data_IF_430129504765
#
_entry.id   IF_430129504765
#
_cell.length_a   1.000
_cell.length_b   1.000
_cell.length_c   1.000
_cell.angle_alpha   90.00
_cell.angle_beta   90.00
_cell.angle_gamma   90.00
#
_symmetry.space_group_name_H-M   'P 1'
#
loop_
_entity.id
_entity.type
_entity.pdbx_description
1 polymer ?
#
# COMPACT_ATOMS: atom_id res chain seq x y z
N UNK A 1 -1.62 3.41 25.31
CA UNK A 1 -2.51 2.07 25.27
C UNK A 1 -2.37 1.78 26.71
N UNK A 2 -1.09 1.63 27.66
CA UNK A 2 -2.00 1.22 29.17
C UNK A 2 -2.01 2.33 29.62
N UNK A 3 -2.79 3.96 29.62
CA UNK A 3 -3.20 4.49 30.16
C UNK A 3 -4.64 4.07 30.91
N UNK A 4 -4.76 4.34 32.30
CA UNK A 4 -5.71 3.20 33.20
C UNK A 4 -6.93 3.97 32.92
N UNK A 5 -7.25 5.24 32.57
CA UNK A 5 -8.32 6.39 32.23
C UNK A 5 -8.75 5.48 30.89
N UNK A 6 -7.99 5.74 30.06
CA UNK A 6 -8.33 4.68 28.54
C UNK A 6 -9.41 3.28 28.41
N UNK A 7 -8.58 2.70 29.48
CA UNK A 7 -9.01 1.29 29.96
C UNK A 7 -10.57 1.49 30.76
N UNK A 8 -10.63 2.86 31.38
CA UNK A 8 -11.76 2.44 32.16
C UNK A 8 -13.23 3.08 31.28
N UNK A 9 -12.67 4.02 30.13
CA UNK A 9 -13.53 4.53 29.08
C UNK A 9 -14.48 3.38 29.03
N UNK A 10 -13.24 2.50 28.00
CA UNK A 10 -13.40 1.54 27.27
C UNK A 10 -14.48 0.02 28.37
N UNK A 11 -14.06 0.24 29.33
CA UNK A 11 -15.35 -0.46 30.42
C UNK A 11 -16.27 0.10 30.24
N UNK A 12 -16.62 1.13 30.57
CA UNK A 12 -17.85 2.08 31.05
C UNK A 12 -18.96 2.60 29.90
N UNK A 13 -18.40 2.42 28.29
CA UNK A 13 -18.99 2.61 27.77
C UNK A 13 -19.44 1.42 26.69
N UNK A 14 -18.80 -0.26 26.92
CA UNK A 14 -18.59 -1.05 26.17
C UNK A 14 -19.77 -1.29 25.79
N UNK A 15 -20.83 -1.21 26.03
CA UNK A 15 -22.31 -1.43 25.23
C UNK A 15 -22.80 -0.20 24.44
N UNK A 16 -22.20 0.95 24.74
CA UNK A 16 -22.23 1.96 23.40
C UNK A 16 -21.44 2.70 23.14
N UNK A 17 -20.94 1.75 21.74
CA UNK A 17 -19.79 2.40 20.28
C UNK A 17 -20.16 3.62 19.99
N UNK A 18 -21.21 4.54 20.47
CA UNK A 18 -21.48 6.28 19.72
C UNK A 18 -20.63 6.29 20.53
N UNK A 19 -21.01 6.76 22.11
CA UNK A 19 -20.02 7.36 22.86
C UNK A 19 -18.81 6.55 23.17
N UNK A 20 -18.38 6.13 22.93
CA UNK A 20 -16.88 5.22 23.17
C UNK A 20 -16.62 6.18 22.04
N UNK A 21 -16.71 6.21 21.00
CA UNK A 21 -16.00 6.89 20.10
C UNK A 21 -15.84 8.64 20.00
N UNK A 22 -17.21 8.89 20.46
CA UNK A 22 -17.30 10.45 21.16
C UNK A 22 -15.91 10.12 22.13
N UNK A 23 -16.17 9.92 23.28
CA UNK A 23 -15.24 10.00 24.47
C UNK A 23 -13.23 9.41 23.26
N UNK A 24 -13.43 8.56 22.81
CA UNK A 24 -12.27 8.54 21.99
C UNK A 24 -11.52 10.01 21.41
N UNK A 25 -12.38 10.12 20.58
CA UNK A 25 -11.96 11.74 20.01
C UNK A 25 -11.45 12.66 20.90
N UNK A 26 -12.31 12.81 21.96
CA UNK A 26 -11.95 13.65 23.28
C UNK A 26 -10.96 13.88 23.80
N UNK A 27 -10.56 12.64 24.03
CA UNK A 27 -9.18 12.36 24.57
C UNK A 27 -8.18 12.38 23.83
N UNK A 28 -8.46 11.94 22.39
CA UNK A 28 -6.92 12.30 21.37
C UNK A 28 -7.37 13.86 20.81
N UNK A 29 -8.07 14.74 21.45
CA UNK A 29 -7.90 16.33 21.39
C UNK A 29 -7.60 16.71 22.48
N UNK A 30 -8.05 15.81 23.74
CA UNK A 30 -6.76 16.64 24.86
C UNK A 30 -5.42 16.19 25.24
N UNK A 31 -5.30 14.98 24.37
CA UNK A 31 -3.91 14.55 24.29
C UNK A 31 -3.22 15.08 23.03
N UNK A 32 -3.29 16.49 22.50
CA UNK A 32 -3.12 16.74 21.16
C UNK A 32 -2.66 15.62 20.34
N UNK A 33 -3.54 14.39 19.85
CA UNK A 33 -3.28 13.57 18.90
C UNK A 33 -3.67 13.91 18.08
N UNK A 34 -3.56 14.41 17.22
CA UNK A 34 -3.88 14.40 15.24
C UNK A 34 -4.29 12.85 14.85
N UNK A 35 -5.53 12.38 14.88
CA UNK A 35 -5.76 10.90 14.01
C UNK A 35 -5.32 11.61 12.27
N UNK A 36 -5.52 12.56 11.74
CA UNK A 36 -5.04 12.95 10.57
C UNK A 36 -3.60 12.59 10.62
N UNK A 37 -2.54 12.64 11.09
CA UNK A 37 -1.21 12.16 11.39
C UNK A 37 -0.60 11.12 10.63
N UNK A 38 -1.56 10.20 10.67
CA UNK A 38 -1.18 8.92 10.05
C UNK A 38 -1.42 9.16 8.48
N UNK A 39 -1.90 9.42 7.91
CA UNK A 39 -2.03 9.95 6.36
C UNK A 39 -1.27 10.81 5.83
N UNK A 40 -0.74 12.14 7.00
CA UNK A 40 0.99 12.84 6.13
C UNK A 40 1.73 11.68 5.41
N UNK A 41 2.03 10.76 5.96
CA UNK A 41 2.91 10.23 4.82
C UNK A 41 2.36 9.88 3.28
N UNK A 42 1.18 9.04 3.48
CA UNK A 42 0.55 8.99 2.11
C UNK A 42 0.17 10.21 1.37
N UNK A 43 -0.19 11.30 1.59
CA UNK A 43 -0.26 12.88 1.06
C UNK A 43 1.36 12.96 0.56
N UNK A 44 2.34 12.77 0.81
CA UNK A 44 3.39 13.41 0.03
C UNK A 44 4.07 11.63 -1.07
N UNK A 45 3.62 10.71 -0.27
CA UNK A 45 3.28 9.92 -1.90
C UNK A 45 2.75 9.64 -2.77
N UNK A 46 1.30 10.36 -2.77
CA UNK A 46 0.35 10.59 -4.26
C UNK A 46 1.04 11.26 -5.12
N UNK A 47 1.59 12.27 -4.88
CA UNK A 47 2.58 13.31 -6.14
C UNK A 47 3.61 12.18 -6.77
N UNK A 48 3.89 11.31 -5.86
CA UNK A 48 5.05 10.23 -6.54
C UNK A 48 4.55 9.20 -7.53
N UNK A 49 3.59 8.79 -6.86
CA UNK A 49 2.77 7.39 -7.84
C UNK A 49 1.97 8.12 -8.64
N UNK A 50 1.36 9.20 -8.68
CA UNK A 50 0.74 10.19 -9.92
C UNK A 50 2.14 10.36 -11.54
N UNK A 51 3.09 11.04 -10.54
CA UNK A 51 4.33 10.93 -11.22
C UNK A 51 4.88 9.54 -12.07
N UNK A 52 4.93 8.36 -11.70
CA UNK A 52 5.01 7.12 -11.75
C UNK A 52 3.85 6.73 -13.08
N UNK A 53 2.54 6.75 -12.29
CA UNK A 53 1.28 6.20 -13.72
C UNK A 53 1.76 7.34 -14.62
N UNK A 54 1.86 8.56 -14.46
CA UNK A 54 2.13 9.32 -15.97
C UNK A 54 3.59 9.18 -16.91
N UNK A 55 4.28 8.60 -15.83
CA UNK A 55 5.56 8.24 -16.82
C UNK A 55 5.60 6.99 -17.57
N UNK A 56 4.70 6.22 -16.87
CA UNK A 56 4.37 4.66 -17.65
C UNK A 56 4.15 4.58 -18.55
N UNK A 57 2.57 5.47 -18.54
CA UNK A 57 1.64 5.57 -19.96
C UNK A 57 2.25 6.44 -21.07
N UNK A 58 3.18 7.33 -20.67
CA UNK A 58 3.65 8.18 -21.54
C UNK A 58 5.11 7.54 -22.38
N UNK A 59 5.54 6.54 -21.50
CA UNK A 59 6.87 5.61 -21.85
C UNK A 59 6.23 4.72 -23.13
N UNK A 60 5.30 4.31 -22.43
CA UNK A 60 4.37 2.71 -22.79
C UNK A 60 3.40 3.06 -23.96
N UNK A 61 3.36 3.96 -24.32
CA UNK A 61 2.27 4.44 -25.37
C UNK A 61 1.17 3.70 -25.74
N UNK A 62 0.85 2.90 -24.17
CA UNK A 62 -0.55 2.30 -24.63
C UNK A 62 -1.98 2.16 -25.20
N UNK A 63 -1.59 3.72 -26.25
CA UNK A 63 -2.75 4.31 -26.49
C UNK A 63 -2.45 4.95 -27.75
N UNK A 64 -2.82 4.86 -29.41
CA UNK A 64 -2.22 5.35 -30.22
C UNK A 64 -2.58 7.00 -30.26
N UNK A 65 -3.98 7.10 -29.59
CA UNK A 65 -4.33 9.02 -29.38
C UNK A 65 -3.25 9.51 -28.25
N UNK A 66 -2.97 8.82 -27.34
CA UNK A 66 -2.16 9.60 -26.71
C UNK A 66 -0.28 10.19 -27.19
N UNK A 67 -0.16 9.46 -28.13
CA UNK A 67 0.76 9.36 -28.89
C UNK A 67 0.77 10.33 -29.61
N UNK A 68 -0.26 11.00 -30.58
CA UNK A 68 -0.28 11.87 -31.38
C UNK A 68 -0.62 13.11 -30.96
N UNK A 69 -1.50 13.13 -29.19
CA UNK A 69 -1.28 14.51 -28.38
C UNK A 69 -0.05 14.95 -28.02
N UNK A 70 1.23 13.53 -27.34
CA UNK A 70 1.77 13.61 -26.75
C UNK A 70 3.16 14.41 -28.05
N UNK A 71 3.26 14.06 -29.05
CA UNK A 71 4.04 14.79 -30.16
C UNK A 71 3.38 16.44 -30.31
N UNK A 72 2.00 16.34 -30.28
CA UNK A 72 2.16 18.31 -30.58
C UNK A 72 2.12 18.95 -29.39
N UNK A 73 2.61 18.58 -27.74
CA UNK A 73 2.79 19.28 -27.12
C UNK A 73 4.24 19.31 -26.42
N UNK A 74 5.30 18.65 -26.47
CA UNK A 74 6.76 18.26 -26.14
C UNK A 74 7.48 18.82 -27.30
N UNK A 75 7.96 19.66 -26.35
CA UNK A 75 9.39 21.06 -27.36
C UNK A 75 10.45 19.80 -27.44
N UNK A 76 10.59 19.36 -29.30
CA UNK A 76 11.58 18.85 -29.66
C UNK A 76 13.13 18.51 -28.98
N UNK A 77 13.11 18.71 -27.64
CA UNK A 77 14.70 18.83 -26.72
C UNK A 77 14.07 17.65 -26.00
N UNK A 78 12.99 17.22 -25.57
CA UNK A 78 12.60 16.53 -24.59
C UNK A 78 12.30 15.04 -25.41
N UNK A 79 12.33 14.67 -26.47
CA UNK A 79 12.50 13.49 -27.69
C UNK A 79 13.40 12.80 -27.77
N UNK A 80 14.88 13.58 -27.39
CA UNK A 80 16.01 12.79 -27.23
C UNK A 80 16.31 12.15 -26.12
N UNK A 81 15.70 12.69 -25.27
CA UNK A 81 15.50 11.51 -23.72
C UNK A 81 14.80 10.70 -23.85
N UNK A 82 13.76 10.40 -24.42
CA UNK A 82 13.03 9.18 -24.83
C UNK A 82 13.66 8.65 -25.59
N UNK A 83 14.54 8.69 -26.73
CA UNK A 83 15.34 7.59 -27.14
C UNK A 83 16.38 7.12 -26.73
N UNK A 84 16.91 8.12 -25.84
CA UNK A 84 18.09 7.57 -24.63
C UNK A 84 17.66 6.28 -23.60
N UNK A 85 16.33 6.18 -23.31
CA UNK A 85 15.23 5.19 -22.58
C UNK A 85 15.50 3.72 -23.51
N UNK A 86 16.29 2.77 -23.72
CA UNK A 86 16.49 1.83 -24.42
C UNK A 86 14.31 1.04 -23.95
N UNK A 87 13.57 1.01 -24.85
CA UNK A 87 12.48 0.99 -25.47
C UNK A 87 12.50 -0.66 -24.75
N UNK A 88 13.19 -1.35 -24.13
CA UNK A 88 12.78 -2.42 -23.83
C UNK A 88 11.69 -2.72 -23.07
N UNK A 89 10.06 -2.62 -23.32
CA UNK A 89 9.17 -3.32 -22.61
C UNK A 89 9.39 -4.51 -21.67
N UNK A 90 9.96 -5.52 -22.63
CA UNK A 90 9.95 -6.80 -21.11
C UNK A 90 11.13 -6.84 -20.52
N UNK A 91 10.49 -7.03 -19.51
CA UNK A 91 11.30 -6.41 -18.05
C UNK A 91 11.05 -8.36 -17.57
N UNK A 92 12.16 -8.87 -17.13
CA UNK A 92 12.23 -10.99 -16.26
C UNK A 92 11.04 -11.32 -17.77
N UNK A 93 9.88 -12.01 -17.48
CA UNK A 93 9.03 -12.77 -18.18
C UNK A 93 7.97 -12.14 -18.63
N UNK A 94 7.84 -10.84 -18.55
CA UNK A 94 6.63 -9.81 -18.11
C UNK A 94 6.73 -8.50 -19.57
N UNK A 95 5.92 -8.15 -19.95
CA UNK A 95 5.56 -6.61 -20.53
C UNK A 95 4.91 -6.08 -19.62
N UNK A 96 5.74 -4.75 -19.70
CA UNK A 96 5.66 -3.87 -18.71
C UNK A 96 4.32 -2.88 -18.74
N UNK A 97 4.03 -2.77 -20.30
CA UNK A 97 2.83 -2.15 -20.93
C UNK A 97 1.37 -2.73 -20.95
N UNK A 98 1.68 -4.15 -20.24
CA UNK A 98 0.58 -5.34 -20.54
C UNK A 98 -0.03 -5.68 -19.22
N UNK A 99 -0.90 -6.00 -18.57
CA UNK A 99 -1.34 -6.70 -17.68
C UNK A 99 -0.50 -8.30 -17.83
N UNK A 100 0.13 -8.33 -16.66
CA UNK A 100 1.45 -9.43 -16.33
C UNK A 100 -0.03 -10.55 -15.90
N UNK A 101 0.54 -12.22 -17.29
CA UNK A 101 -0.48 -13.00 -16.83
C UNK A 101 0.76 -13.91 -17.38
N UNK A 102 0.93 -15.28 -16.16
CA UNK A 102 1.90 -15.60 -16.53
C UNK A 102 1.18 -17.71 -16.79
N UNK A 103 1.18 -18.23 -18.01
CA UNK A 103 1.08 -18.90 -18.28
C UNK A 103 1.66 -20.47 -17.29
N UNK A 104 0.87 -20.66 -15.90
CA UNK A 104 1.57 -21.59 -15.32
C UNK A 104 0.74 -23.07 -15.18
N UNK A 105 1.28 -24.25 -15.76
CA UNK A 105 0.02 -25.34 -16.24
C UNK A 105 -0.96 -24.84 -17.17
N UNK A 106 -1.28 -23.97 -18.07
CA UNK A 106 -1.80 -23.59 -19.01
C UNK A 106 -2.76 -22.66 -18.45
N UNK A 107 -3.10 -22.51 -16.80
CA UNK A 107 -3.69 -21.62 -16.48
C UNK A 107 -3.00 -20.03 -16.60
N UNK A 108 -3.50 -18.98 -17.01
CA UNK A 108 -3.07 -18.26 -16.51
C UNK A 108 -3.28 -17.18 -15.37
N UNK A 109 -1.82 -17.43 -14.69
CA UNK A 109 -1.96 -16.84 -13.49
C UNK A 109 -1.11 -15.20 -13.33
N UNK A 110 -2.11 -14.43 -12.84
CA UNK A 110 -1.32 -13.19 -12.40
C UNK A 110 -0.60 -13.10 -11.42
N UNK A 111 0.99 -13.56 -11.47
CA UNK A 111 1.68 -13.54 -10.72
C UNK A 111 2.20 -12.79 -9.65
N UNK A 112 2.10 -11.44 -10.56
CA UNK A 112 2.42 -10.38 -9.80
C UNK A 112 1.65 -9.41 -9.05
N UNK A 113 0.13 -9.00 -9.33
CA UNK A 113 -0.95 -9.11 -9.06
C UNK A 113 -1.14 -9.94 -7.31
N UNK A 114 -0.53 -11.31 -7.25
CA UNK A 114 -0.57 -12.09 -6.09
C UNK A 114 0.30 -11.63 -5.04
N UNK A 115 1.53 -11.32 -6.08
CA UNK A 115 2.41 -10.83 -5.02
C UNK A 115 2.85 -9.62 -4.35
N UNK A 116 2.24 -8.78 -5.27
CA UNK A 116 1.51 -7.06 -4.81
C UNK A 116 0.28 -7.86 -3.69
N UNK A 117 -0.14 -8.42 -3.54
CA UNK A 117 -1.36 -8.78 -2.50
C UNK A 117 -0.49 -8.93 -1.07
N UNK A 118 -0.15 -9.98 -1.79
CA UNK A 118 0.93 -10.70 -0.46
C UNK A 118 1.77 -9.68 0.00
N UNK A 119 2.53 -9.13 -0.59
CA UNK A 119 3.62 -8.05 -0.29
C UNK A 119 3.16 -7.16 0.85
N UNK A 120 1.96 -6.55 0.38
CA UNK A 120 1.39 -5.29 0.69
C UNK A 120 1.04 -5.72 2.23
N UNK A 121 0.41 -7.09 1.77
CA UNK A 121 -0.44 -7.66 3.13
C UNK A 121 0.67 -7.61 4.24
N UNK A 122 1.97 -8.30 3.91
CA UNK A 122 3.07 -9.08 4.89
C UNK A 122 3.25 -6.88 5.30
N UNK A 123 3.57 -6.09 4.56
CA UNK A 123 4.07 -4.86 5.35
C UNK A 123 3.15 -4.45 5.88
N UNK A 124 1.81 -4.49 5.77
CA UNK A 124 0.53 -3.43 6.80
C UNK A 124 0.67 -4.46 8.17
N UNK A 125 0.86 -5.90 8.44
CA UNK A 125 1.08 -6.49 9.37
C UNK A 125 1.90 -6.20 9.61
N UNK A 126 2.95 -6.02 9.50
CA UNK A 126 4.30 -5.45 9.95
C UNK A 126 4.64 -4.33 10.65
N UNK A 127 3.79 -3.58 9.92
CA UNK A 127 3.60 -1.33 10.55
C UNK A 127 2.58 -1.69 11.55
N UNK A 128 1.46 -2.50 11.48
CA UNK A 128 0.40 -2.06 12.35
C UNK A 128 0.78 -2.48 13.69
N UNK A 129 0.50 -1.05 14.22
CA UNK A 129 0.45 -0.74 16.12
C UNK A 129 -0.15 -2.38 16.86
N UNK A 130 0.98 -3.27 17.39
CA UNK A 130 0.17 -4.21 18.43
C UNK A 130 -0.69 -3.34 19.53
N UNK A 131 -1.55 -3.10 19.59
CA UNK A 131 -2.75 -3.03 20.60
C UNK A 131 -3.00 -4.46 21.51
N UNK A 132 -2.45 -4.25 22.56
CA UNK A 132 -2.87 -5.00 23.73
C UNK A 132 -4.64 -5.30 23.89
N UNK A 133 -5.43 -4.45 23.56
CA UNK A 133 -6.19 -4.28 24.02
C UNK A 133 -7.62 -4.59 22.97
N UNK A 134 -8.25 -5.78 22.96
CA UNK A 134 -9.15 -6.13 21.99
C UNK A 134 -10.28 -5.34 21.73
N UNK A 135 -10.58 -4.49 22.38
CA UNK A 135 -11.80 -3.20 22.19
C UNK A 135 -10.82 -2.18 21.79
N UNK A 136 -10.03 -1.86 21.61
CA UNK A 136 -9.10 -0.67 21.03
C UNK A 136 -10.19 -0.24 19.30
N UNK A 137 -10.95 0.34 19.08
CA UNK A 137 -11.37 0.52 17.82
C UNK A 137 -10.53 1.12 16.89
N UNK A 138 -9.37 1.33 17.44
CA UNK A 138 -8.01 2.05 16.64
C UNK A 138 -7.83 1.11 15.81
N UNK A 139 -7.15 -0.45 16.67
CA UNK A 139 -7.00 -1.85 15.99
C UNK A 139 -7.86 -2.38 15.07
N UNK A 140 -9.12 -2.03 15.40
CA UNK A 140 -10.16 -2.85 14.33
C UNK A 140 -9.60 -1.90 12.93
N UNK A 141 -9.86 -0.80 13.00
CA UNK A 141 -9.31 -0.26 11.99
C UNK A 141 -8.35 -0.59 10.89
N UNK A 142 -7.35 -0.63 11.87
CA UNK A 142 -5.82 -0.94 11.50
C UNK A 142 -6.06 -2.22 11.05
N UNK A 143 -6.80 -3.28 11.44
CA UNK A 143 -6.58 -4.20 11.43
C UNK A 143 -7.48 -4.47 9.85
N UNK A 144 -9.18 -4.11 9.67
CA UNK A 144 -9.73 -3.46 8.46
C UNK A 144 -8.53 -2.89 7.15
N UNK A 145 -7.82 -2.45 7.28
CA UNK A 145 -7.17 -1.16 6.45
C UNK A 145 -6.09 -2.29 6.43
N UNK A 146 -5.94 -3.67 6.93
CA UNK A 146 -4.73 -4.53 6.79
C UNK A 146 -5.04 -5.49 5.67
N UNK A 147 -6.62 -5.53 5.44
CA UNK A 147 -7.27 -6.81 4.83
C UNK A 147 -7.68 -5.95 3.41
N UNK A 148 -8.23 -5.07 3.64
CA UNK A 148 -8.66 -4.71 2.58
C UNK A 148 -8.16 -3.59 1.35
N UNK A 149 -6.61 -2.98 1.79
CA UNK A 149 -5.85 -1.87 0.79
C UNK A 149 -4.87 -3.14 -0.10
N UNK A 150 -4.76 -4.49 0.64
CA UNK A 150 -3.98 -5.53 -0.25
C UNK A 150 -4.91 -6.03 -1.41
N UNK A 151 -6.17 -5.91 -0.67
CA UNK A 151 -7.04 -6.97 -1.47
C UNK A 151 -7.59 -6.01 -3.04
N UNK A 152 -7.62 -4.82 -2.62
CA UNK A 152 -7.98 -3.55 -3.41
C UNK A 152 -6.61 -3.23 -4.50
N UNK A 153 -5.26 -3.36 -3.90
CA UNK A 153 -4.59 -3.37 -4.86
C UNK A 153 -3.77 -4.30 -5.87
N UNK A 154 -4.25 -5.77 -5.39
CA UNK A 154 -4.25 -7.00 -5.92
C UNK A 154 -5.11 -7.08 -6.67
N UNK A 155 -6.09 -6.53 -6.71
CA UNK A 155 -7.62 -6.31 -7.82
C UNK A 155 -7.24 -5.11 -9.04
N UNK A 156 -6.70 -4.51 -8.60
CA UNK A 156 -5.68 -3.54 -9.48
C UNK A 156 -4.34 -3.59 -10.36
N UNK A 157 -3.99 -4.62 -9.64
CA UNK A 157 -2.56 -5.08 -10.65
C UNK A 157 -2.59 -6.21 -11.05
N UNK A 158 -4.26 -6.74 -11.22
CA UNK A 158 -5.06 -6.89 -12.76
C UNK A 158 -5.47 -6.42 -13.43
N UNK A 159 -5.49 -5.36 -13.32
CA UNK A 159 -6.21 -4.64 -14.27
C UNK A 159 -4.90 -3.67 -15.37
N UNK A 160 -4.37 -3.09 -14.70
CA UNK A 160 -3.10 -2.44 -14.84
C UNK A 160 -2.37 -2.71 -15.22
N UNK A 161 -1.34 -2.08 -16.29
CA UNK A 161 0.06 -2.33 -16.20
C UNK A 161 1.00 -3.00 -15.67
N UNK A 162 1.59 -4.23 -15.97
CA UNK A 162 2.54 -4.90 -15.07
C UNK A 162 3.70 -3.95 -14.57
N UNK A 163 4.13 -2.79 -15.11
CA UNK A 163 5.16 -2.17 -14.63
C UNK A 163 4.29 -1.31 -13.03
N UNK A 164 3.14 -1.27 -13.18
CA UNK A 164 2.69 -0.36 -11.86
C UNK A 164 2.65 -1.47 -10.64
N UNK A 165 2.70 -2.47 -10.80
CA UNK A 165 2.95 -3.75 -10.19
C UNK A 165 4.08 -3.89 -9.17
N UNK A 166 5.13 -3.97 -10.13
CA UNK A 166 6.79 -3.88 -10.29
C UNK A 166 6.88 -2.88 -9.27
N UNK A 167 6.59 -1.84 -9.32
CA UNK A 167 6.97 -0.75 -8.32
C UNK A 167 6.31 -0.53 -7.08
N UNK A 168 5.27 -1.50 -6.78
CA UNK A 168 4.50 -1.73 -5.58
C UNK A 168 4.65 -2.57 -4.96
N UNK A 169 5.75 -3.93 -5.48
CA UNK A 169 6.68 -4.89 -5.12
C UNK A 169 7.28 -4.28 -4.75
N UNK A 170 8.21 -3.16 -5.15
CA UNK A 170 9.70 -2.93 -4.89
C UNK A 170 9.61 -1.94 -3.77
N UNK A 171 8.70 -1.04 -3.88
CA UNK A 171 7.93 0.06 -2.98
C UNK A 171 8.02 -0.80 -1.19
N UNK A 172 6.85 -1.85 -1.48
CA UNK A 172 6.56 -2.52 -0.58
C UNK A 172 7.82 -3.29 0.16
N UNK A 173 8.77 -4.06 -0.83
CA UNK A 173 9.94 -4.44 0.13
C UNK A 173 11.00 -3.64 0.81
N UNK A 174 11.46 -2.26 -0.13
CA UNK A 174 12.05 -1.42 0.63
C UNK A 174 11.56 -0.74 1.26
N UNK A 175 10.32 -0.57 1.89
CA UNK A 175 9.11 -0.13 3.23
C UNK A 175 9.22 -1.15 4.77
N UNK A 176 9.81 -2.73 3.59
CA UNK A 176 9.77 -3.63 5.05
C UNK A 176 11.02 -3.52 5.37
N UNK A 177 12.25 -3.54 4.84
CA UNK A 177 13.45 -3.59 4.91
C UNK A 177 14.17 -2.00 5.99
N UNK A 178 12.93 -0.68 5.52
CA UNK A 178 13.38 0.20 5.88
C UNK A 178 12.79 0.29 7.54
N UNK A 179 11.68 -0.62 7.60
CA UNK A 179 10.82 -0.89 8.79
C UNK A 179 12.13 -1.72 10.01
N UNK A 180 12.33 -2.30 9.16
CA UNK A 180 13.39 -3.72 9.80
C UNK A 180 14.39 -3.31 10.02
N UNK A 181 15.18 -2.22 9.67
CA UNK A 181 16.58 -1.72 9.70
C UNK A 181 16.11 -1.22 10.74
N UNK A 182 14.87 -0.33 11.54
CA UNK A 182 14.51 0.53 12.02
C UNK A 182 14.22 -0.47 13.43
N UNK A 183 14.20 -1.81 13.52
CA UNK A 183 14.16 -2.38 14.36
C UNK A 183 12.58 -1.97 15.43
N UNK A 184 12.19 -1.64 13.94
CA UNK A 184 10.28 -1.64 14.25
C UNK A 184 9.52 -2.52 13.99
N UNK A 185 10.05 -3.45 12.81
CA UNK A 185 9.53 -4.47 12.18
C UNK A 185 8.65 -5.49 13.52
N UNK A 186 7.60 -5.87 14.00
CA UNK A 186 6.67 -6.69 14.35
C UNK A 186 6.47 -8.21 13.69
N UNK A 187 7.44 -9.35 13.97
CA UNK A 187 8.04 -10.13 12.93
C UNK A 187 6.66 -10.93 13.76
N UNK A 188 6.06 -10.75 14.75
CA UNK A 188 5.10 -11.38 16.00
C UNK A 188 3.79 -11.36 15.45
N UNK A 189 4.10 -10.77 14.58
CA UNK A 189 2.34 -10.07 14.06
C UNK A 189 2.12 -11.04 12.44
N UNK A 190 2.87 -11.75 11.86
CA UNK A 190 3.10 -12.67 10.78
C UNK A 190 2.55 -14.03 11.55
N UNK A 191 3.61 -14.19 12.66
CA UNK A 191 3.01 -15.71 13.10
C UNK A 191 1.51 -15.96 13.17
N UNK A 192 1.09 -17.03 13.08
CA UNK A 192 -0.19 -17.78 14.02
C UNK A 192 -0.39 -17.19 15.21
N UNK A 193 -1.48 -16.85 15.92
CA UNK A 193 -1.94 -16.84 17.43
C UNK A 193 -1.09 -18.00 18.44
N UNK A 194 -0.84 -19.40 17.88
CA UNK A 194 0.07 -20.24 18.48
C UNK A 194 0.83 -20.32 18.72
N UNK A 195 1.92 -19.99 17.40
CA UNK A 195 3.35 -19.65 17.39
C UNK A 195 3.66 -18.46 18.18
N UNK A 196 2.73 -17.66 18.39
CA UNK A 196 3.06 -16.32 19.29
C UNK A 196 3.97 -16.02 21.10
N UNK A 197 4.19 -17.58 21.26
CA UNK A 197 4.57 -18.16 22.38
C UNK A 197 5.87 -19.42 22.38
N UNK A 198 6.89 -18.14 22.29
CA UNK A 198 8.26 -19.13 22.97
C UNK A 198 9.37 -17.77 22.82
#
# INVERSE_FOLDING_TARGET
>A
QNDKDWQAIQKKYAKDREKLAQEQMRVYREKGINPFGSCLPTLVQFPIIIGLYQSIIRALATTPLDLLKLSRSINTDLLDVANLIPLNSNFLWMNLGQPESVAIFGIGLPTLAIVVAITTYIQSKLTLPTSTNPNDQSAAMGQSMAYTMPLMLGWFALTFPSGLAVYFVTSNVLGIIQYAAQGKANWSNLLPKGMRKS
#
